data_IF_743919722577
#
_entry.id   IF_743919722577
#
_cell.length_a   1.000
_cell.length_b   1.000
_cell.length_c   1.000
_cell.angle_alpha   90.00
_cell.angle_beta   90.00
_cell.angle_gamma   90.00
#
_symmetry.space_group_name_H-M   'P 1'
#
loop_
_entity.id
_entity.type
_entity.pdbx_description
1 polymer ?
#
# COMPACT_ATOMS: atom_id res chain seq x y z
N UNK A 1 5.04 -17.58 -5.64
CA UNK A 1 4.22 -16.34 -6.24
C UNK A 1 4.38 -15.17 -6.80
N UNK A 2 4.33 -14.78 -8.38
CA UNK A 2 4.57 -13.76 -9.01
C UNK A 2 3.68 -12.51 -9.06
N UNK A 3 3.93 -11.12 -8.64
CA UNK A 3 3.09 -10.17 -8.51
C UNK A 3 1.72 -9.80 -9.44
N UNK A 4 1.32 -9.42 -10.05
CA UNK A 4 -0.03 -9.42 -10.99
C UNK A 4 0.30 -7.75 -11.45
N UNK A 5 0.84 -7.19 -10.35
CA UNK A 5 1.10 -5.21 -10.77
C UNK A 5 1.66 -5.37 -9.53
N UNK A 6 2.47 -3.72 -9.30
CA UNK A 6 2.67 -2.79 -8.53
C UNK A 6 1.46 -2.15 -8.07
N UNK A 7 1.82 -1.52 -6.48
CA UNK A 7 0.18 -0.74 -6.48
C UNK A 7 0.64 0.64 -6.51
N UNK A 8 0.51 1.57 -6.87
CA UNK A 8 1.09 3.28 -6.55
C UNK A 8 -0.25 3.93 -6.25
N UNK A 9 -1.34 4.13 -6.70
CA UNK A 9 -2.37 4.95 -6.40
C UNK A 9 -3.08 4.07 -5.35
N UNK A 10 -3.76 4.53 -3.98
CA UNK A 10 -4.71 3.94 -3.43
C UNK A 10 -5.97 4.90 -3.17
N UNK A 11 -7.04 4.87 -3.10
CA UNK A 11 -8.02 5.74 -3.14
C UNK A 11 -9.25 5.04 -2.08
N UNK A 12 -10.07 6.21 -0.93
CA UNK A 12 -10.81 5.58 -0.17
C UNK A 12 -12.50 5.94 -0.48
N UNK A 13 -12.88 5.55 -1.02
CA UNK A 13 -14.70 6.02 -1.04
C UNK A 13 -16.05 5.83 -0.31
N UNK A 14 -17.23 5.85 -0.24
CA UNK A 14 -18.31 5.76 0.21
C UNK A 14 -18.99 5.59 -0.56
N UNK A 15 -19.64 4.35 -0.93
CA UNK A 15 -20.58 4.44 -2.18
C UNK A 15 -22.50 4.61 -1.09
N UNK A 16 -23.00 5.73 -1.27
CA UNK A 16 -24.28 6.09 -0.21
C UNK A 16 -25.53 4.80 -1.06
N UNK A 17 -25.44 4.63 -2.27
CA UNK A 17 -26.57 4.20 -2.57
C UNK A 17 -26.36 2.64 -2.07
N UNK A 18 -25.23 1.81 -2.33
CA UNK A 18 -25.26 0.34 -1.93
C UNK A 18 -24.61 0.37 -0.13
N UNK A 19 -24.85 1.40 0.10
CA UNK A 19 -24.07 1.22 1.62
C UNK A 19 -22.59 0.89 1.59
N UNK A 20 -21.44 1.17 0.80
CA UNK A 20 -20.60 0.34 0.63
C UNK A 20 -19.22 1.12 0.94
N UNK A 21 -18.43 0.67 1.57
CA UNK A 21 -16.87 1.61 1.42
C UNK A 21 -16.77 0.85 0.50
N UNK A 22 -15.57 1.33 -0.07
CA UNK A 22 -14.78 1.04 -1.48
C UNK A 22 -13.54 1.42 -1.05
N UNK A 23 -12.37 0.46 -1.42
CA UNK A 23 -11.42 0.61 -1.34
C UNK A 23 -10.37 0.19 -2.77
N UNK A 24 -9.66 1.13 -3.54
CA UNK A 24 -9.07 0.87 -4.63
C UNK A 24 -7.48 1.19 -4.72
N UNK A 25 -7.00 0.23 -5.09
CA UNK A 25 -4.87 0.31 -5.60
C UNK A 25 -5.16 0.14 -7.03
N UNK A 26 -4.65 1.20 -7.89
CA UNK A 26 -4.38 1.07 -9.04
C UNK A 26 -2.98 0.41 -8.84
N UNK A 27 -2.63 0.03 -9.79
CA UNK A 27 -1.45 -0.48 -10.48
C UNK A 27 -0.63 1.25 -10.68
N UNK A 28 0.63 0.91 -10.21
CA UNK A 28 1.96 1.93 -10.41
C UNK A 28 1.97 2.01 -11.77
N UNK A 29 1.93 3.42 -12.27
CA UNK A 29 2.21 3.46 -13.76
C UNK A 29 3.28 4.51 -13.85
N UNK A 30 4.42 4.42 -14.38
CA UNK A 30 5.80 5.09 -14.92
C UNK A 30 4.76 6.57 -16.16
N UNK A 31 4.51 7.86 -15.91
CA UNK A 31 4.02 8.59 -16.69
C UNK A 31 5.64 9.00 -17.46
N UNK A 32 5.78 8.74 -18.76
CA UNK A 32 6.95 9.07 -19.50
C UNK A 32 6.34 10.54 -20.15
N UNK A 33 6.64 11.69 -19.91
CA UNK A 33 5.67 12.95 -20.02
C UNK A 33 7.04 14.11 -20.46
N UNK A 34 7.02 14.65 -21.82
CA UNK A 34 7.97 15.47 -22.48
C UNK A 34 7.56 16.71 -22.34
N UNK A 35 6.88 17.19 -21.10
CA UNK A 35 6.32 18.19 -20.53
C UNK A 35 5.87 18.54 -19.70
N UNK A 36 5.43 19.41 -18.79
CA UNK A 36 4.84 19.61 -17.36
C UNK A 36 2.94 19.77 -17.61
N UNK A 37 2.33 20.02 -18.98
CA UNK A 37 1.54 19.97 -19.83
C UNK A 37 0.91 18.13 -19.88
N UNK A 38 1.74 17.55 -20.80
CA UNK A 38 1.65 16.35 -21.15
C UNK A 38 1.95 15.37 -19.39
N UNK A 39 2.37 15.62 -18.38
CA UNK A 39 2.71 15.41 -17.47
C UNK A 39 0.79 15.23 -16.48
N UNK A 40 0.19 16.43 -16.17
CA UNK A 40 -0.95 16.96 -16.22
C UNK A 40 -1.97 16.12 -16.77
N UNK A 41 -1.82 15.91 -18.39
CA UNK A 41 -3.02 15.14 -18.70
C UNK A 41 -2.86 14.14 -18.67
N UNK A 42 -1.66 13.49 -18.65
CA UNK A 42 -1.46 11.61 -18.02
C UNK A 42 -1.86 11.47 -16.66
N UNK A 43 -1.63 12.37 -15.46
CA UNK A 43 -1.73 12.52 -14.36
C UNK A 43 -3.66 12.53 -14.32
N UNK A 44 -4.41 13.42 -15.02
CA UNK A 44 -6.06 13.67 -15.01
C UNK A 44 -6.60 12.42 -15.74
N UNK A 45 -5.96 11.26 -16.35
CA UNK A 45 -6.26 10.04 -17.11
C UNK A 45 -6.28 9.17 -16.02
N UNK A 46 -5.07 9.28 -15.20
CA UNK A 46 -4.72 7.88 -14.26
C UNK A 46 -6.21 8.27 -12.95
N UNK A 47 -6.88 9.46 -12.97
CA UNK A 47 -7.73 9.56 -12.14
C UNK A 47 -9.24 9.19 -12.63
N UNK A 48 -9.49 8.73 -14.32
CA UNK A 48 -10.43 8.23 -14.76
C UNK A 48 -10.56 6.82 -14.79
N UNK A 49 -11.96 6.11 -14.30
CA UNK A 49 -11.83 4.99 -13.94
C UNK A 49 -12.39 4.28 -15.44
N UNK A 50 -11.16 4.33 -16.82
CA UNK A 50 -11.37 4.12 -18.23
C UNK A 50 -11.28 2.40 -18.43
N UNK A 51 -11.69 2.10 -19.43
CA UNK A 51 -12.29 0.45 -19.51
C UNK A 51 -10.89 -0.22 -20.03
N UNK A 52 -10.29 0.67 -20.39
CA UNK A 52 -8.57 0.71 -21.11
C UNK A 52 -7.52 1.23 -19.91
N UNK A 53 -7.68 1.42 -18.49
CA UNK A 53 -7.34 1.82 -17.57
C UNK A 53 -5.64 1.26 -16.91
N UNK A 54 -5.00 1.59 -16.21
CA UNK A 54 -4.07 1.09 -15.57
C UNK A 54 -4.87 -0.08 -14.87
N UNK A 55 -4.33 -1.43 -14.53
CA UNK A 55 -4.84 -2.69 -13.64
C UNK A 55 -5.22 -1.77 -11.91
N UNK A 56 -6.78 -2.02 -11.95
CA UNK A 56 -6.96 -1.65 -10.30
C UNK A 56 -7.95 -2.92 -10.08
N UNK A 57 -7.25 -3.05 -8.85
CA UNK A 57 -8.11 -3.42 -7.22
C UNK A 57 -8.95 -2.53 -6.78
N UNK A 58 -10.72 -3.17 -6.81
CA UNK A 58 -11.46 -2.76 -6.38
C UNK A 58 -12.28 -3.44 -5.24
N UNK A 59 -11.95 -3.41 -3.99
CA UNK A 59 -12.83 -3.44 -2.35
C UNK A 59 -13.93 -3.27 -2.40
N UNK A 60 -14.79 -4.20 -2.57
CA UNK A 60 -16.46 -3.27 -1.63
C UNK A 60 -16.86 -4.03 -0.50
N UNK A 61 -16.80 -3.12 0.77
CA UNK A 61 -16.76 -3.71 2.11
C UNK A 61 -18.47 -3.16 2.66
N UNK A 62 -19.02 -4.18 3.24
CA UNK A 62 -20.25 -3.54 4.18
C UNK A 62 -19.71 -2.23 4.80
N UNK A 63 -20.69 -1.20 5.91
CA UNK A 63 -19.88 -0.66 6.83
C UNK A 63 -19.89 -1.30 7.98
N UNK A 64 -20.16 -2.73 8.35
CA UNK A 64 -19.52 -3.67 9.19
C UNK A 64 -17.98 -4.64 9.15
N UNK A 65 -18.05 -4.52 7.77
CA UNK A 65 -16.26 -5.45 7.38
C UNK A 65 -15.63 -4.10 7.16
N UNK A 66 -15.90 -3.24 6.92
CA UNK A 66 -14.61 -1.78 6.78
C UNK A 66 -14.61 -2.06 8.53
N UNK A 67 -15.31 -2.01 9.74
CA UNK A 67 -14.87 -1.55 10.92
C UNK A 67 -13.71 -2.91 11.27
N UNK A 68 -14.41 -3.51 11.25
CA UNK A 68 -13.79 -4.89 11.37
C UNK A 68 -12.21 -5.01 10.67
N UNK A 69 -11.73 -4.77 9.42
CA UNK A 69 -10.84 -4.52 8.69
C UNK A 69 -9.70 -3.25 9.35
N UNK A 70 -10.57 -2.63 9.67
CA UNK A 70 -9.86 -1.49 10.24
C UNK A 70 -9.05 -1.69 11.64
N UNK A 71 -10.35 -2.42 12.51
CA UNK A 71 -9.92 -3.15 13.64
C UNK A 71 -8.33 -3.77 13.83
N UNK A 72 -8.63 -4.84 12.83
CA UNK A 72 -7.43 -5.87 12.24
C UNK A 72 -6.29 -5.42 12.03
N UNK A 73 -6.37 -4.67 11.20
CA UNK A 73 -5.59 -3.66 10.32
C UNK A 73 -4.44 -2.75 11.23
N UNK A 74 -5.16 -2.46 12.27
CA UNK A 74 -4.72 -1.95 13.12
C UNK A 74 -3.54 -2.15 14.21
N UNK A 75 -4.65 -4.11 14.78
CA UNK A 75 -3.92 -4.82 15.44
C UNK A 75 -2.73 -5.26 15.03
N UNK A 76 -2.21 -5.46 13.97
CA UNK A 76 -1.19 -5.63 13.25
C UNK A 76 -0.33 -4.52 12.86
N UNK A 77 -0.57 -3.56 12.74
CA UNK A 77 0.15 -1.99 12.52
C UNK A 77 0.94 -2.08 14.00
N UNK A 78 0.36 -1.71 14.77
CA UNK A 78 0.70 -1.94 16.41
C UNK A 78 1.26 -2.80 17.14
N UNK A 79 1.11 -4.33 16.07
CA UNK A 79 2.37 -5.17 16.82
C UNK A 79 3.47 -4.83 16.51
N UNK A 80 4.02 -3.83 15.65
CA UNK A 80 4.97 -3.47 15.04
C UNK A 80 5.99 -4.00 14.54
N UNK A 81 7.16 -4.21 14.77
CA UNK A 81 8.28 -4.99 14.21
C UNK A 81 8.88 -5.43 15.25
N UNK A 82 8.92 -7.30 16.22
CA UNK A 82 9.32 -6.96 17.18
C UNK A 82 11.11 -6.34 17.44
N UNK A 83 11.23 -5.78 18.35
CA UNK A 83 12.18 -4.78 19.09
C UNK A 83 13.62 -5.84 18.85
N UNK A 84 14.52 -5.76 18.31
CA UNK A 84 15.92 -6.12 18.60
C UNK A 84 16.57 -6.57 20.17
N UNK A 85 16.71 -7.54 20.54
CA UNK A 85 16.88 -7.76 22.03
C UNK A 85 17.79 -6.81 22.33
N UNK A 86 18.98 -6.15 21.25
CA UNK A 86 19.78 -5.70 22.16
C UNK A 86 20.34 -3.99 21.82
N UNK A 87 19.40 -3.69 20.94
CA UNK A 87 19.24 -1.94 20.51
C UNK A 87 17.81 -1.57 20.58
N UNK A 88 16.59 -2.65 21.32
CA UNK A 88 14.96 -2.10 20.98
C UNK A 88 14.55 -1.52 19.46
N UNK A 89 15.82 -1.22 18.46
CA UNK A 89 14.66 -0.81 17.40
C UNK A 89 13.81 -1.74 16.47
N UNK A 90 13.57 -1.71 15.89
CA UNK A 90 12.40 -2.76 14.67
C UNK A 90 13.37 -3.30 14.06
N UNK A 91 13.28 -4.58 14.49
CA UNK A 91 13.89 -6.14 13.39
C UNK A 91 13.37 -5.61 11.88
N UNK A 92 13.92 -5.91 10.94
CA UNK A 92 13.74 -6.04 9.93
C UNK A 92 13.17 -7.33 8.84
N UNK A 93 12.37 -7.50 8.59
CA UNK A 93 12.48 -9.00 7.56
C UNK A 93 13.53 -9.00 6.78
N UNK A 94 13.83 -8.63 6.42
CA UNK A 94 15.38 -8.62 5.68
C UNK A 94 16.42 -8.38 6.15
N UNK A 95 16.31 -8.49 7.29
CA UNK A 95 17.83 -8.38 8.15
C UNK A 95 17.65 -7.02 8.82
N UNK A 96 18.42 -7.25 10.08
CA UNK A 96 18.69 -6.26 11.00
C UNK A 96 19.82 -5.80 11.44
N UNK A 97 20.55 -4.70 10.98
CA UNK A 97 22.20 -4.42 11.13
C UNK A 97 21.75 -3.42 12.62
N UNK A 98 22.63 -4.36 13.61
CA UNK A 98 22.49 -3.96 15.01
C UNK A 98 23.72 -2.58 15.08
N UNK A 99 23.07 -1.54 15.58
CA UNK A 99 24.07 -0.70 16.24
C UNK A 99 24.79 -1.46 17.28
N UNK A 100 24.23 -1.64 18.15
CA UNK A 100 25.28 -2.57 19.61
C UNK A 100 26.15 -3.51 19.08
N UNK A 101 25.57 -4.01 17.84
CA UNK A 101 27.10 -5.22 17.25
C UNK A 101 27.65 -4.90 16.53
N UNK A 102 28.12 -3.65 16.05
CA UNK A 102 28.45 -3.05 14.78
C UNK A 102 28.46 -3.39 13.41
N UNK A 103 26.83 -3.82 13.44
CA UNK A 103 26.37 -4.53 12.23
C UNK A 103 27.12 -6.22 12.00
N UNK A 104 27.23 -6.71 12.67
CA UNK A 104 27.49 -7.88 12.78
C UNK A 104 26.42 -8.94 12.57
N UNK A 105 26.04 -9.70 11.35
CA UNK A 105 25.27 -10.58 11.56
C UNK A 105 25.64 -12.08 11.41
N UNK A 106 24.92 -13.13 12.63
CA UNK A 106 24.81 -14.28 12.75
C UNK A 106 24.04 -15.43 12.01
N UNK A 107 24.58 -15.47 10.58
CA UNK A 107 24.10 -16.76 9.67
C UNK A 107 23.09 -15.57 8.49
N UNK A 108 23.79 -16.16 7.46
CA UNK A 108 23.21 -16.25 6.31
C UNK A 108 22.93 -17.68 6.27
#
# INVERSE_FOLDING_TARGET
MEEEFRVGTMALAWDGDEQRMIVEAQALVELDAESDEDLAEAEERLLQDEENGPPMLRVRLTGLQARAFAKRALDVVNAGRPPCPLCSLPLDPEGHVCPRQNGYRRGA
#
